data_IF_713336131548
#
_entry.id   IF_713336131548
#
_cell.length_a   1.000
_cell.length_b   1.000
_cell.length_c   1.000
_cell.angle_alpha   90.00
_cell.angle_beta   90.00
_cell.angle_gamma   90.00
#
_symmetry.space_group_name_H-M   'P 1'
#
loop_
_entity.id
_entity.type
_entity.pdbx_description
1 polymer ?
#
# COMPACT_ATOMS: atom_id res chain seq x y z
N UNK A 1 15.29 26.86 -51.56
CA UNK A 1 15.17 25.12 -50.81
C UNK A 1 14.59 25.17 -49.52
N UNK A 2 13.18 25.53 -48.95
CA UNK A 2 13.00 25.76 -47.47
C UNK A 2 12.19 24.41 -46.94
N UNK A 3 13.63 24.01 -46.49
CA UNK A 3 12.43 22.66 -45.87
C UNK A 3 11.56 23.11 -44.66
N UNK A 4 10.10 22.92 -44.99
CA UNK A 4 9.28 22.76 -44.08
C UNK A 4 9.52 22.07 -43.11
N UNK A 5 10.37 22.25 -41.69
CA UNK A 5 10.19 21.43 -40.22
C UNK A 5 8.79 21.03 -40.37
N UNK A 6 8.49 19.53 -40.10
CA UNK A 6 6.54 19.39 -40.02
C UNK A 6 6.67 19.89 -38.56
N UNK A 7 5.80 20.40 -37.83
CA UNK A 7 5.62 20.15 -36.71
C UNK A 7 5.25 18.58 -36.17
N UNK A 8 6.75 18.66 -34.89
CA UNK A 8 6.89 17.04 -34.51
C UNK A 8 5.40 16.73 -33.97
N UNK A 9 4.75 15.66 -33.74
CA UNK A 9 3.54 15.74 -33.29
C UNK A 9 4.00 15.64 -31.88
N UNK A 10 3.35 15.57 -30.58
CA UNK A 10 3.24 15.14 -29.36
C UNK A 10 3.43 14.07 -29.02
N UNK A 11 5.14 13.52 -28.76
CA UNK A 11 5.02 11.85 -28.69
C UNK A 11 4.34 11.37 -27.29
N UNK A 12 3.35 12.04 -26.66
CA UNK A 12 2.17 12.04 -25.36
C UNK A 12 0.89 11.85 -26.52
N UNK A 13 0.84 12.19 -27.60
CA UNK A 13 -0.93 12.56 -28.12
C UNK A 13 -1.54 11.25 -28.21
N UNK A 14 -1.04 10.14 -27.59
CA UNK A 14 -1.83 8.97 -27.74
C UNK A 14 -2.74 8.72 -26.41
N UNK A 15 -1.75 9.51 -25.20
CA UNK A 15 -2.68 9.68 -24.25
C UNK A 15 -3.74 10.27 -24.00
N UNK A 16 -3.53 11.41 -24.94
CA UNK A 16 -5.23 12.24 -24.91
C UNK A 16 -6.32 11.44 -25.97
N UNK A 17 -5.47 10.75 -26.56
CA UNK A 17 -6.76 9.63 -27.59
C UNK A 17 -7.31 9.00 -26.53
N UNK A 18 -6.43 8.29 -25.98
CA UNK A 18 -6.67 7.44 -24.70
C UNK A 18 -7.42 8.17 -23.92
N UNK A 19 -7.38 9.15 -23.37
CA UNK A 19 -8.57 9.72 -22.28
C UNK A 19 -9.62 10.11 -22.95
N UNK A 20 -9.71 10.98 -24.34
CA UNK A 20 -10.76 10.89 -25.32
C UNK A 20 -11.46 10.01 -25.21
N UNK A 21 -10.80 8.20 -25.46
CA UNK A 21 -11.86 7.08 -25.14
C UNK A 21 -12.40 7.15 -24.45
N UNK A 22 -11.70 7.18 -23.38
CA UNK A 22 -12.33 6.91 -21.91
C UNK A 22 -13.44 8.03 -21.43
N UNK A 23 -13.39 9.03 -21.80
CA UNK A 23 -14.42 10.11 -21.34
C UNK A 23 -16.04 9.55 -22.08
N UNK A 24 -15.47 9.50 -23.26
CA UNK A 24 -16.65 9.09 -24.14
C UNK A 24 -17.25 7.77 -23.48
N UNK A 25 -16.61 6.75 -23.24
CA UNK A 25 -17.17 5.41 -23.05
C UNK A 25 -17.68 5.68 -21.06
N UNK A 26 -16.81 6.54 -20.50
CA UNK A 26 -17.82 6.78 -19.35
C UNK A 26 -19.07 7.52 -18.96
N UNK A 27 -19.15 8.43 -19.91
CA UNK A 27 -20.21 9.18 -20.52
C UNK A 27 -21.75 8.36 -21.62
N UNK A 28 -21.11 7.63 -21.89
CA UNK A 28 -21.85 6.85 -22.52
C UNK A 28 -22.26 5.23 -21.77
N UNK A 29 -21.87 5.42 -20.85
CA UNK A 29 -21.98 4.38 -19.43
C UNK A 29 -23.22 5.03 -18.36
N UNK A 30 -22.72 6.33 -18.05
CA UNK A 30 -23.55 7.21 -17.01
C UNK A 30 -23.00 8.67 -17.66
N UNK A 31 -23.93 9.57 -18.31
CA UNK A 31 -24.06 10.64 -18.56
C UNK A 31 -24.21 11.61 -17.11
N UNK A 32 -24.16 11.37 -16.07
CA UNK A 32 -23.75 11.95 -14.82
C UNK A 32 -22.38 11.76 -14.31
N UNK A 33 -21.61 11.08 -14.85
CA UNK A 33 -20.72 10.42 -14.17
C UNK A 33 -19.19 11.31 -13.32
N UNK A 34 -19.72 12.87 -14.52
CA UNK A 34 -18.15 13.52 -14.11
C UNK A 34 -19.23 15.24 -12.88
N UNK A 35 -20.64 14.63 -13.10
CA UNK A 35 -21.47 15.37 -12.38
C UNK A 35 -21.14 15.05 -10.82
N UNK A 36 -21.62 14.15 -10.24
CA UNK A 36 -21.01 13.45 -9.23
C UNK A 36 -19.97 13.85 -8.40
N UNK A 37 -19.04 13.19 -9.81
CA UNK A 37 -17.10 13.17 -9.20
C UNK A 37 -17.22 14.41 -8.79
N UNK A 38 -17.73 16.05 -9.42
CA UNK A 38 -17.39 17.11 -8.95
C UNK A 38 -18.30 17.45 -7.80
N UNK A 39 -18.93 16.79 -7.48
CA UNK A 39 -19.76 17.30 -6.00
C UNK A 39 -19.42 16.19 -4.87
N UNK A 40 -18.55 15.01 -5.14
CA UNK A 40 -17.94 13.74 -4.26
C UNK A 40 -16.71 14.33 -3.43
N UNK A 41 -16.72 15.21 -2.52
CA UNK A 41 -15.00 15.46 -2.09
C UNK A 41 -15.17 15.06 -0.85
N UNK A 42 -15.80 14.16 0.22
CA UNK A 42 -15.72 13.69 1.55
C UNK A 42 -15.56 12.39 1.33
N UNK A 43 -14.26 11.85 1.26
CA UNK A 43 -14.09 10.29 1.54
C UNK A 43 -14.25 10.25 2.47
N UNK A 44 -14.22 8.42 3.35
CA UNK A 44 -14.09 8.28 4.60
C UNK A 44 -13.32 7.27 4.33
N UNK A 45 -12.23 7.20 3.44
CA UNK A 45 -10.95 6.89 3.95
C UNK A 45 -9.64 7.37 3.05
N UNK A 46 -8.82 7.02 4.00
CA UNK A 46 -7.28 7.20 3.55
C UNK A 46 -6.49 6.61 3.50
N UNK A 47 -5.70 6.24 2.59
CA UNK A 47 -5.00 4.90 1.17
C UNK A 47 -3.66 5.36 1.63
N UNK A 48 -2.97 4.72 2.18
CA UNK A 48 -0.99 4.99 2.39
C UNK A 48 -0.80 3.23 1.92
N UNK A 49 -0.62 3.83 0.55
CA UNK A 49 -0.01 2.84 -0.19
C UNK A 49 1.59 2.86 -0.71
N UNK A 50 2.13 1.86 -1.66
CA UNK A 50 3.55 1.78 -2.55
C UNK A 50 3.19 2.41 -3.31
N UNK A 51 4.39 3.37 -4.09
CA UNK A 51 4.10 4.25 -5.30
C UNK A 51 4.42 2.90 -6.34
N UNK A 52 4.46 1.86 -5.89
CA UNK A 52 4.04 0.62 -7.35
C UNK A 52 2.91 0.28 -8.19
N UNK A 53 2.70 0.89 -9.30
CA UNK A 53 1.80 1.11 -10.25
C UNK A 53 0.92 0.24 -10.62
N UNK A 54 0.89 -1.21 -9.97
CA UNK A 54 0.40 -2.72 -10.36
C UNK A 54 -1.06 -2.46 -10.25
N UNK A 55 -1.92 -2.02 -9.35
CA UNK A 55 -3.16 -1.88 -8.85
C UNK A 55 -3.58 -0.42 -8.25
N UNK A 56 -4.71 0.34 -8.78
CA UNK A 56 -5.06 1.67 -8.18
C UNK A 56 -6.01 1.40 -6.97
N UNK A 57 -5.97 2.15 -5.82
CA UNK A 57 -6.41 1.76 -3.99
C UNK A 57 -8.10 1.50 -4.61
N UNK A 58 -8.32 2.46 -4.98
CA UNK A 58 -10.55 2.37 -5.80
C UNK A 58 -10.80 1.09 -5.98
N UNK A 59 -9.81 0.21 -7.39
CA UNK A 59 -10.16 -0.73 -7.91
C UNK A 59 -10.04 -1.93 -7.12
N UNK A 60 -8.71 -1.87 -5.90
CA UNK A 60 -8.30 -2.84 -5.11
C UNK A 60 -10.44 -3.46 -4.34
N UNK A 61 -10.40 -1.76 -3.94
CA UNK A 61 -11.28 -2.39 -2.65
C UNK A 61 -12.97 -2.19 -3.46
N UNK A 62 -13.18 -1.75 -4.91
CA UNK A 62 -14.69 -1.89 -5.27
C UNK A 62 -15.12 -0.17 -5.37
N UNK A 63 -14.41 0.75 -4.58
CA UNK A 63 -14.81 1.86 -4.49
C UNK A 63 -14.86 3.07 -5.56
N UNK A 64 -15.82 3.86 -5.80
CA UNK A 64 -15.80 4.46 -6.79
C UNK A 64 -15.00 5.48 -6.99
N UNK A 65 -14.15 6.51 -7.44
CA UNK A 65 -13.13 7.51 -7.51
C UNK A 65 -14.03 8.96 -6.86
N UNK A 66 -12.99 9.36 -5.97
CA UNK A 66 -13.72 10.23 -4.53
C UNK A 66 -14.05 9.58 -3.47
N UNK A 67 -14.16 8.72 -3.48
CA UNK A 67 -14.23 8.13 -1.94
C UNK A 67 -13.21 8.00 -0.71
N UNK A 68 -11.79 7.93 -1.46
CA UNK A 68 -10.45 7.28 -1.11
C UNK A 68 -9.52 8.33 -1.49
N UNK A 69 -8.93 8.67 0.05
CA UNK A 69 -7.87 10.06 -0.36
C UNK A 69 -6.82 8.86 -0.45
N UNK A 70 -5.43 9.63 -0.81
CA UNK A 70 -4.73 8.10 -1.20
C UNK A 70 -3.44 9.17 -1.51
N UNK A 71 -2.57 8.12 -0.41
CA UNK A 71 -0.84 8.40 -0.36
C UNK A 71 -0.06 7.39 -1.01
N UNK A 72 0.75 7.86 -1.98
CA UNK A 72 1.91 6.69 -2.10
C UNK A 72 3.43 7.05 -1.75
N UNK A 73 3.74 6.12 -1.57
CA UNK A 73 5.45 6.42 -1.63
C UNK A 73 6.33 5.24 -1.50
N UNK A 74 7.48 4.92 -1.92
CA UNK A 74 8.37 3.85 -1.70
C UNK A 74 7.95 2.92 -0.96
N UNK A 75 7.14 1.42 -0.95
CA UNK A 75 7.33 0.74 0.25
C UNK A 75 6.08 1.25 1.48
N UNK A 76 5.70 1.93 1.40
CA UNK A 76 4.47 2.89 2.03
C UNK A 76 4.57 2.94 3.49
N UNK A 77 6.10 4.10 3.26
CA UNK A 77 6.84 3.96 4.62
C UNK A 77 5.96 5.27 4.98
N UNK A 78 5.75 5.44 6.55
CA UNK A 78 5.17 6.74 7.31
C UNK A 78 6.41 6.97 8.70
N UNK A 79 7.08 8.13 7.72
CA UNK A 79 8.14 8.55 9.09
C UNK A 79 7.90 9.45 9.93
N UNK A 80 8.19 9.50 11.11
CA UNK A 80 7.69 10.19 12.13
C UNK A 80 7.81 12.19 11.94
N UNK A 81 8.69 12.44 10.88
CA UNK A 81 9.13 13.59 10.11
C UNK A 81 8.76 13.71 8.77
N UNK A 82 8.23 13.00 8.14
CA UNK A 82 7.76 12.76 6.69
C UNK A 82 6.93 13.85 6.35
N UNK A 83 7.05 15.47 6.70
CA UNK A 83 6.03 16.27 6.47
C UNK A 83 5.48 16.01 4.96
N UNK A 84 5.48 15.34 4.23
CA UNK A 84 4.30 14.99 3.09
C UNK A 84 3.86 14.11 3.40
N UNK A 85 4.04 12.50 3.96
CA UNK A 85 3.03 12.16 4.34
C UNK A 85 2.24 12.71 5.14
N UNK A 86 2.95 13.30 6.35
CA UNK A 86 2.19 13.48 7.96
C UNK A 86 1.00 14.90 6.97
N UNK A 87 1.34 15.32 6.53
CA UNK A 87 0.46 17.02 6.16
C UNK A 87 -0.69 15.76 5.39
N UNK A 88 -0.73 14.84 4.46
CA UNK A 88 -1.51 14.18 3.96
C UNK A 88 -2.35 13.68 5.07
N UNK A 89 -1.84 12.97 6.21
CA UNK A 89 -2.80 12.14 7.03
C UNK A 89 -3.15 13.75 7.91
N UNK A 90 -2.57 14.76 8.39
CA UNK A 90 -3.58 16.28 9.30
C UNK A 90 -4.77 16.53 8.20
N UNK A 91 -4.62 16.38 6.59
CA UNK A 91 -5.54 17.00 5.63
C UNK A 91 -7.23 15.70 6.07
N UNK A 92 -6.23 14.84 5.80
CA UNK A 92 -7.57 13.88 5.68
C UNK A 92 -8.06 13.78 7.06
N UNK A 93 -6.95 13.57 8.27
CA UNK A 93 -8.32 13.48 9.50
C UNK A 93 -8.90 14.72 9.65
N UNK A 94 -8.36 15.93 9.68
CA UNK A 94 -8.76 17.00 10.48
C UNK A 94 -9.62 17.76 9.49
N UNK A 95 -9.16 17.59 8.03
CA UNK A 95 -10.32 19.13 7.03
C UNK A 95 -11.27 17.40 6.72
N UNK A 96 -10.89 16.79 5.93
CA UNK A 96 -11.66 15.63 5.37
C UNK A 96 -12.59 14.68 6.44
N UNK A 97 -12.01 14.76 7.56
CA UNK A 97 -12.91 13.87 8.81
C UNK A 97 -13.03 12.35 8.08
N UNK A 98 -11.93 11.80 7.90
CA UNK A 98 -11.70 10.45 7.04
C UNK A 98 -12.20 9.39 8.51
N UNK A 99 -12.62 8.89 8.35
CA UNK A 99 -13.24 7.42 9.95
C UNK A 99 -12.03 6.43 9.78
N UNK A 100 -11.68 6.03 8.38
CA UNK A 100 -10.68 5.42 8.10
C UNK A 100 -8.67 5.11 7.83
N UNK A 101 -8.21 4.93 8.45
CA UNK A 101 -6.55 5.29 7.46
C UNK A 101 -6.39 3.69 7.33
N UNK A 102 -5.82 3.36 6.21
CA UNK A 102 -5.51 2.39 5.89
C UNK A 102 -3.98 2.25 5.12
N UNK A 103 -3.26 1.50 5.80
CA UNK A 103 -1.29 1.20 6.05
C UNK A 103 -1.97 0.23 4.65
N UNK A 104 -1.49 -0.01 3.69
CA UNK A 104 -1.24 -1.32 2.69
C UNK A 104 0.35 -1.77 2.10
N UNK A 105 0.44 -2.71 2.49
CA UNK A 105 1.78 -3.28 1.90
C UNK A 105 1.50 -4.35 0.91
N UNK A 106 2.24 -4.62 -0.22
CA UNK A 106 2.63 -5.55 -0.85
C UNK A 106 3.21 -6.55 -1.23
N UNK A 107 2.78 -7.24 -1.41
CA UNK A 107 3.69 -8.45 -1.71
C UNK A 107 4.25 -8.58 -3.19
N UNK A 108 5.46 -9.03 -3.48
CA UNK A 108 6.39 -8.79 -4.23
C UNK A 108 6.47 -6.64 -4.53
N UNK A 109 6.66 -6.38 -2.95
CA UNK A 109 7.34 -4.99 -3.59
C UNK A 109 8.79 -4.62 -3.99
N UNK A 110 8.84 -4.07 -4.54
CA UNK A 110 10.78 -3.68 -5.17
C UNK A 110 11.05 -3.28 -3.92
N UNK A 111 10.78 -2.01 -3.51
CA UNK A 111 11.49 -1.26 -2.37
C UNK A 111 11.83 -2.17 -1.40
N UNK A 112 10.63 -2.99 -0.79
CA UNK A 112 10.92 -4.01 0.18
C UNK A 112 11.94 -5.29 -0.02
N UNK A 113 12.34 -5.52 -0.89
CA UNK A 113 13.12 -6.61 -1.58
C UNK A 113 14.46 -5.98 -1.86
N UNK A 114 14.04 -4.51 -2.16
CA UNK A 114 16.08 -4.40 -2.47
C UNK A 114 16.00 -4.18 -0.71
N UNK A 115 15.80 -3.50 0.06
CA UNK A 115 15.72 -3.59 1.77
C UNK A 115 16.68 -4.76 2.23
N UNK A 116 15.35 -5.66 1.88
CA UNK A 116 15.69 -6.96 2.26
C UNK A 116 17.02 -7.90 1.92
N UNK A 117 17.62 -7.42 0.53
CA UNK A 117 18.92 -7.98 -0.22
C UNK A 117 19.92 -6.89 0.29
N UNK A 118 19.62 -6.10 0.55
CA UNK A 118 20.70 -4.80 0.76
C UNK A 118 21.02 -4.51 -0.38
N UNK A 119 19.93 -4.74 -1.90
CA UNK A 119 20.62 -4.26 -3.08
C UNK A 119 20.47 -2.42 -3.03
N UNK A 120 21.61 -1.96 -3.71
CA UNK A 120 22.00 -0.71 -3.93
C UNK A 120 21.23 0.20 -5.23
N UNK A 121 20.10 1.30 -4.76
CA UNK A 121 19.46 1.91 -5.95
C UNK A 121 20.30 2.97 -5.87
N UNK A 122 20.62 3.73 -5.45
CA UNK A 122 21.20 5.05 -4.88
C UNK A 122 20.41 5.99 -3.85
N UNK A 123 20.12 6.95 -4.08
CA UNK A 123 19.18 8.21 -3.22
C UNK A 123 17.87 7.28 -2.53
N UNK A 124 17.25 6.41 -3.07
CA UNK A 124 15.77 5.44 -2.26
C UNK A 124 16.51 4.43 -1.27
N UNK A 125 18.11 4.23 -1.25
CA UNK A 125 18.38 4.00 -0.03
C UNK A 125 18.25 4.62 1.14
N UNK A 126 18.47 5.66 1.32
CA UNK A 126 18.74 6.46 2.66
C UNK A 126 17.23 6.14 3.10
N UNK A 127 16.15 6.31 2.39
CA UNK A 127 14.60 6.26 2.45
C UNK A 127 14.55 4.82 2.47
N UNK A 128 15.02 3.05 1.89
CA UNK A 128 15.20 2.21 2.56
C UNK A 128 15.37 1.97 3.90
N UNK A 129 16.51 2.75 3.73
CA UNK A 129 16.77 2.55 5.49
C UNK A 129 15.51 2.04 6.33
N UNK A 130 14.58 2.97 6.28
CA UNK A 130 13.38 3.01 7.30
C UNK A 130 12.62 1.33 7.02
N UNK A 131 13.04 0.84 6.16
CA UNK A 131 12.27 -0.61 5.62
C UNK A 131 13.80 -1.54 6.15
N UNK A 132 15.06 -1.20 6.28
CA UNK A 132 15.62 -2.40 7.06
C UNK A 132 15.70 -1.85 8.70
N UNK A 133 15.35 -0.68 9.28
CA UNK A 133 15.28 -0.75 10.70
C UNK A 133 13.94 -1.77 10.78
N UNK A 134 13.11 -1.73 9.97
CA UNK A 134 12.14 -2.79 10.54
C UNK A 134 12.73 -4.53 10.63
N UNK A 135 13.60 -4.69 9.52
CA UNK A 135 14.27 -5.93 9.25
C UNK A 135 15.33 -6.10 10.59
N UNK A 136 15.83 -4.77 10.72
CA UNK A 136 16.85 -5.42 12.12
C UNK A 136 16.05 -5.64 13.40
N UNK A 137 15.04 -4.52 13.67
CA UNK A 137 13.93 -4.19 14.75
C UNK A 137 13.70 -6.30 14.98
N UNK A 138 13.26 -6.61 13.79
CA UNK A 138 12.50 -8.20 13.61
C UNK A 138 13.66 -9.08 13.29
N UNK A 139 14.91 -9.39 13.26
CA UNK A 139 15.58 -9.90 12.59
C UNK A 139 15.36 -11.59 13.03
N UNK A 140 15.70 -11.86 14.58
CA UNK A 140 15.28 -12.86 14.92
C UNK A 140 14.28 -13.84 14.03
N UNK A 141 13.30 -13.07 14.21
CA UNK A 141 12.07 -13.44 13.69
C UNK A 141 12.06 -13.77 12.17
N UNK A 142 12.43 -12.90 11.54
CA UNK A 142 12.49 -13.24 10.31
C UNK A 142 13.64 -13.91 9.91
N UNK A 143 15.19 -14.35 10.60
CA UNK A 143 15.87 -15.21 10.34
C UNK A 143 15.47 -16.89 10.71
N UNK A 144 14.15 -16.87 11.30
CA UNK A 144 13.38 -18.43 11.35
C UNK A 144 12.61 -18.59 9.84
N UNK A 145 12.51 -17.88 9.11
CA UNK A 145 11.91 -18.16 7.91
C UNK A 145 12.85 -18.42 6.91
N UNK A 146 13.03 -18.65 5.98
CA UNK A 146 13.51 -19.25 4.84
C UNK A 146 13.97 -17.95 4.09
N UNK A 147 15.21 -17.47 3.69
CA UNK A 147 15.57 -16.28 2.77
C UNK A 147 14.78 -16.68 1.61
N UNK A 148 14.42 -15.68 0.68
CA UNK A 148 13.69 -15.55 -0.38
C UNK A 148 12.09 -14.95 -0.01
N UNK A 149 11.37 -15.88 -0.87
CA UNK A 149 9.57 -14.98 -1.10
C UNK A 149 9.14 -15.41 0.54
N UNK A 150 9.41 -16.13 1.41
CA UNK A 150 8.87 -16.35 2.83
C UNK A 150 9.10 -15.04 3.71
N UNK A 151 10.56 -14.77 3.71
CA UNK A 151 10.79 -13.29 4.43
C UNK A 151 10.67 -12.33 4.16
N UNK A 152 10.31 -12.65 2.37
CA UNK A 152 10.36 -11.09 1.57
C UNK A 152 8.40 -10.95 2.66
N UNK A 153 7.60 -11.77 2.04
CA UNK A 153 6.66 -11.69 2.55
C UNK A 153 6.00 -11.18 4.09
N UNK A 154 6.81 -11.42 4.77
CA UNK A 154 6.80 -11.32 6.45
C UNK A 154 7.17 -9.68 6.83
N UNK A 155 8.67 -9.38 6.08
CA UNK A 155 9.13 -8.13 6.41
C UNK A 155 8.11 -7.17 5.62
N UNK A 156 7.27 -7.42 4.60
CA UNK A 156 6.31 -6.67 3.76
C UNK A 156 5.06 -6.46 5.24
N UNK A 157 4.66 -7.58 5.63
CA UNK A 157 3.82 -7.64 6.85
C UNK A 157 4.33 -6.84 8.13
N UNK A 158 5.57 -7.31 8.58
CA UNK A 158 6.07 -5.90 9.99
C UNK A 158 6.57 -5.04 8.98
N UNK A 159 6.75 -4.63 8.17
CA UNK A 159 6.74 -3.30 7.48
C UNK A 159 5.56 -2.28 8.04
N UNK A 160 4.14 -3.30 7.54
CA UNK A 160 2.84 -2.34 7.51
C UNK A 160 2.54 -2.16 8.91
N UNK A 161 2.82 -3.11 9.80
CA UNK A 161 2.58 -2.91 11.08
C UNK A 161 3.10 -1.80 11.70
N UNK A 162 4.60 -1.71 11.56
CA UNK A 162 5.41 -0.90 11.85
C UNK A 162 4.88 0.83 11.49
N UNK A 163 4.40 0.77 10.33
CA UNK A 163 4.27 1.96 9.61
C UNK A 163 2.54 2.44 10.58
N UNK A 164 1.79 1.21 10.68
CA UNK A 164 0.49 1.40 11.37
C UNK A 164 1.19 2.50 12.96
N UNK A 165 2.14 1.99 13.69
CA UNK A 165 2.94 2.09 14.68
C UNK A 165 2.91 3.80 14.58
N UNK A 166 4.02 4.01 13.57
CA UNK A 166 3.95 5.27 12.98
C UNK A 166 2.66 6.51 13.04
N UNK A 167 1.63 5.27 12.52
CA UNK A 167 0.29 6.65 11.94
C UNK A 167 0.14 6.92 13.41
N UNK A 168 -0.11 6.08 14.38
CA UNK A 168 -1.20 6.10 15.76
C UNK A 168 0.32 6.83 16.24
N UNK A 169 1.32 7.29 16.04
CA UNK A 169 2.49 8.30 17.07
C UNK A 169 2.23 9.30 16.63
N UNK A 170 1.72 9.77 15.43
CA UNK A 170 1.61 11.02 15.28
C UNK A 170 0.59 12.29 16.25
N UNK A 171 1.39 13.14 16.33
CA UNK A 171 0.62 14.21 17.17
C UNK A 171 -0.81 14.26 16.59
N UNK A 172 -1.08 14.16 15.02
CA UNK A 172 -1.99 14.23 14.56
C UNK A 172 -3.58 13.48 15.05
N UNK A 173 -2.86 12.37 15.26
CA UNK A 173 -3.98 10.84 15.68
C UNK A 173 -4.23 11.07 17.08
N UNK A 174 -3.21 11.64 17.83
CA UNK A 174 -3.03 11.55 19.39
C UNK A 174 -4.85 12.37 19.50
N UNK A 175 -3.97 13.64 18.77
CA UNK A 175 -5.27 14.72 19.23
C UNK A 175 -7.04 14.62 18.49
N UNK A 176 -6.43 13.48 17.43
CA UNK A 176 -7.83 12.79 16.97
C UNK A 176 -8.60 12.57 18.20
N UNK A 177 -7.99 11.73 18.46
CA UNK A 177 -8.45 10.49 19.86
C UNK A 177 -8.88 11.34 20.93
N UNK A 178 -8.14 12.06 21.39
CA UNK A 178 -7.99 13.19 22.47
C UNK A 178 -9.12 13.92 22.60
N UNK A 179 -9.45 14.55 21.28
CA UNK A 179 -10.32 15.13 20.89
C UNK A 179 -12.05 14.67 20.54
N UNK A 180 -12.38 13.10 20.99
CA UNK A 180 -13.35 12.10 20.69
C UNK A 180 -13.62 12.29 19.00
N UNK A 181 -12.77 12.28 18.16
CA UNK A 181 -12.88 11.77 16.28
C UNK A 181 -12.96 10.60 16.32
N UNK A 182 -14.00 10.02 15.50
CA UNK A 182 -13.92 8.41 15.50
C UNK A 182 -12.85 8.22 14.58
N UNK A 183 -11.78 7.52 14.86
CA UNK A 183 -10.93 7.23 13.38
C UNK A 183 -10.37 6.46 13.55
N UNK A 184 -9.95 5.26 12.93
CA UNK A 184 -9.38 3.96 13.05
C UNK A 184 -8.04 3.58 12.01
N UNK A 185 -7.51 3.15 12.34
CA UNK A 185 -6.60 2.94 11.42
C UNK A 185 -5.85 1.12 11.81
N UNK A 186 -5.60 0.85 10.19
CA UNK A 186 -5.55 -0.43 9.89
C UNK A 186 -4.64 -0.69 9.12
N UNK A 187 -4.36 -1.63 8.60
CA UNK A 187 -2.51 -2.23 8.55
C UNK A 187 -3.18 -3.94 7.79
N UNK A 188 -2.82 -3.61 5.92
CA UNK A 188 -3.58 -4.42 5.30
C UNK A 188 -2.00 -5.15 4.57
N UNK A 189 -2.17 -6.31 3.74
CA UNK A 189 -1.35 -6.53 2.79
C UNK A 189 -2.21 -6.92 1.83
N UNK A 190 -1.88 -6.86 0.86
CA UNK A 190 -2.35 -7.01 -0.97
C UNK A 190 -1.75 -7.82 -1.61
N UNK A 191 -1.91 -9.13 -2.46
CA UNK A 191 -1.44 -9.64 -3.34
C UNK A 191 -1.57 -9.54 -4.72
N UNK A 192 -0.57 -8.84 -5.22
CA UNK A 192 -0.92 -8.52 -6.63
C UNK A 192 -1.05 -9.94 -7.33
N UNK A 193 -0.64 -10.94 -7.38
CA UNK A 193 -0.80 -11.90 -7.90
C UNK A 193 -1.95 -13.14 -7.77
N UNK A 194 -2.80 -12.75 -6.70
CA UNK A 194 -4.05 -13.35 -6.63
C UNK A 194 -5.52 -12.12 -6.47
N UNK A 195 -4.86 -11.03 -6.03
CA UNK A 195 -5.80 -9.73 -6.03
C UNK A 195 -6.56 -9.74 -4.49
N UNK A 196 -6.29 -10.11 -3.73
CA UNK A 196 -6.56 -10.07 -2.15
C UNK A 196 -5.80 -9.46 -1.33
N UNK A 197 -6.98 -8.55 -0.57
CA UNK A 197 -6.39 -7.95 0.44
C UNK A 197 -6.86 -9.18 1.57
N UNK A 198 -5.59 -8.78 2.72
CA UNK A 198 -5.67 -9.91 4.04
C UNK A 198 -5.20 -8.56 4.84
N UNK A 199 -6.31 -8.80 5.93
CA UNK A 199 -6.18 -7.92 7.04
C UNK A 199 -4.92 -8.67 7.90
N UNK A 200 -3.60 -8.11 8.78
CA UNK A 200 -3.03 -8.46 9.32
C UNK A 200 -3.19 -8.51 10.83
N UNK A 201 -4.84 -7.69 11.24
CA UNK A 201 -5.31 -7.90 13.12
C UNK A 201 -5.03 -6.53 13.62
N UNK A 202 -4.24 -6.22 12.94
CA UNK A 202 -4.05 -4.87 12.89
C UNK A 202 -5.16 -4.14 12.69
N UNK A 203 -5.86 -3.18 14.04
CA UNK A 203 -6.62 -2.60 13.71
C UNK A 203 -6.87 -1.18 14.75
N UNK A 204 -7.10 -0.15 14.95
CA UNK A 204 -6.34 0.70 16.53
C UNK A 204 -7.48 1.56 16.36
N UNK A 205 -8.33 2.14 17.08
CA UNK A 205 -9.00 2.99 17.50
C UNK A 205 -8.95 3.79 18.43
N UNK A 206 -7.64 3.10 19.06
CA UNK A 206 -7.72 4.24 20.74
C UNK A 206 -6.27 3.86 21.21
N UNK A 207 -5.62 5.02 21.67
CA UNK A 207 -4.30 4.69 21.97
C UNK A 207 -3.42 3.52 22.81
N UNK A 208 -4.71 3.07 23.61
CA UNK A 208 -4.53 1.94 24.58
C UNK A 208 -4.45 0.32 24.24
N UNK A 209 -5.27 0.30 23.32
CA UNK A 209 -5.13 -0.75 22.43
C UNK A 209 -3.84 -0.88 21.54
N UNK A 210 -3.14 -0.38 20.99
CA UNK A 210 -2.23 -0.01 20.37
C UNK A 210 -0.62 -0.99 20.71
N UNK A 211 -0.28 -1.38 21.38
CA UNK A 211 0.69 -1.98 22.52
C UNK A 211 0.04 -3.76 22.74
N UNK A 212 -1.04 -3.85 22.98
CA UNK A 212 -1.22 -5.40 22.85
C UNK A 212 -1.79 -5.61 21.50
N UNK A 213 -2.19 -4.74 20.86
CA UNK A 213 -2.59 -5.21 19.00
C UNK A 213 -1.33 -5.24 18.16
N UNK A 214 0.05 -4.95 18.57
CA UNK A 214 1.09 -4.82 18.51
C UNK A 214 1.84 -6.39 18.35
N UNK A 215 1.96 -6.50 19.36
CA UNK A 215 2.49 -7.28 20.19
C UNK A 215 1.27 -8.91 19.50
N UNK A 216 0.13 -8.76 19.05
CA UNK A 216 -0.29 -9.67 19.08
C UNK A 216 -0.13 -10.15 17.37
N UNK A 217 0.06 -9.01 16.53
CA UNK A 217 0.25 -9.11 15.09
C UNK A 217 1.84 -9.28 14.96
N UNK A 218 2.66 -9.19 15.99
CA UNK A 218 4.03 -9.39 15.29
C UNK A 218 3.86 -11.15 15.77
N UNK A 219 3.67 -11.56 17.22
CA UNK A 219 3.58 -12.63 17.02
C UNK A 219 2.46 -13.44 16.17
N UNK A 220 1.52 -13.50 15.49
CA UNK A 220 1.30 -13.79 14.24
C UNK A 220 1.96 -14.18 13.19
N UNK A 221 2.89 -13.23 12.93
CA UNK A 221 3.89 -13.21 11.53
C UNK A 221 4.75 -14.55 12.03
N UNK A 222 4.74 -14.98 13.42
CA UNK A 222 6.08 -16.23 13.87
C UNK A 222 5.69 -17.56 13.26
N UNK A 223 7.32 -18.45 12.64
CA UNK A 223 6.61 -19.51 11.79
C UNK A 223 6.29 -20.42 12.96
N UNK A 224 5.81 -20.17 14.24
CA UNK A 224 4.66 -21.06 15.04
C UNK A 224 3.22 -20.59 15.64
N UNK A 225 3.30 -19.77 15.03
CA UNK A 225 1.79 -18.89 15.59
C UNK A 225 0.69 -19.53 15.25
N UNK A 226 -0.65 -19.59 15.51
CA UNK A 226 -2.17 -20.28 15.34
C UNK A 226 -2.38 -19.09 14.44
N UNK A 227 -2.63 -20.13 13.24
CA UNK A 227 -2.52 -19.40 12.37
C UNK A 227 -4.43 -19.16 12.46
N UNK A 228 -5.07 -17.72 12.43
CA UNK A 228 -6.81 -17.96 12.29
C UNK A 228 -7.46 -18.35 11.13
N UNK A 229 -8.12 -18.57 10.45
CA UNK A 229 -8.25 -19.50 9.11
C UNK A 229 -8.66 -17.77 8.09
N UNK A 230 -9.08 -16.70 8.88
CA UNK A 230 -9.12 -15.42 8.04
C UNK A 230 -7.73 -14.68 7.79
N UNK A 231 -6.82 -14.92 8.46
CA UNK A 231 -5.31 -14.85 8.07
C UNK A 231 -4.91 -15.33 7.56
N UNK A 232 -4.84 -16.76 7.33
CA UNK A 232 -4.81 -17.82 6.80
C UNK A 232 -4.69 -18.30 4.88
N UNK A 233 -3.38 -17.03 4.83
CA UNK A 233 -3.00 -17.59 3.24
C UNK A 233 -1.87 -17.89 3.31
N UNK A 234 -1.07 -17.78 4.42
CA UNK A 234 0.43 -18.22 4.39
C UNK A 234 0.67 -20.00 4.00
N UNK A 235 -0.62 -21.03 4.72
CA UNK A 235 -0.51 -22.11 4.02
C UNK A 235 -0.88 -22.48 2.82
N UNK A 236 -2.42 -22.16 2.13
CA UNK A 236 -3.01 -21.59 1.74
C UNK A 236 -2.41 -21.46 0.49
N UNK A 237 -1.39 -20.12 0.36
CA UNK A 237 -0.93 -19.96 -1.00
C UNK A 237 -0.07 -21.13 -0.92
N UNK A 238 1.07 -21.05 0.09
CA UNK A 238 2.16 -22.21 -0.23
C UNK A 238 1.75 -23.26 -0.80
N UNK A 239 0.62 -23.74 -0.57
CA UNK A 239 -0.05 -25.34 -1.26
C UNK A 239 -0.61 -24.93 -2.53
N UNK A 240 -1.06 -23.48 -3.06
CA UNK A 240 -2.15 -23.37 -4.56
C UNK A 240 -0.92 -22.62 -5.32
N UNK A 241 0.73 -22.69 -4.90
CA UNK A 241 1.50 -22.33 -5.90
C UNK A 241 2.09 -23.14 -6.76
N UNK A 242 1.65 -24.40 -6.47
CA UNK A 242 1.71 -25.72 -7.48
C UNK A 242 0.35 -25.65 -8.79
N UNK A 243 -0.51 -24.77 -8.60
CA UNK A 243 -1.79 -24.81 -9.25
C UNK A 243 -2.44 -23.25 -10.02
N UNK A 244 -1.28 -22.63 -10.11
CA UNK A 244 -1.58 -21.51 -10.64
C UNK A 244 -1.19 -20.93 -11.92
N UNK A 245 -2.22 -20.89 -12.83
CA UNK A 245 -2.87 -21.05 -14.36
C UNK A 245 -1.27 -20.72 -14.87
N UNK A 246 -0.65 -20.80 -15.91
CA UNK A 246 0.36 -20.56 -16.60
C UNK A 246 0.21 -19.08 -17.37
N UNK A 247 -0.20 -18.05 -17.13
CA UNK A 247 -0.58 -17.13 -17.54
C UNK A 247 0.11 -16.10 -16.37
N UNK A 248 0.28 -16.87 -15.16
CA UNK A 248 1.00 -15.67 -13.93
C UNK A 248 2.57 -15.52 -14.10
N UNK A 249 3.53 -17.28 -14.58
CA UNK A 249 4.49 -17.15 -14.82
C UNK A 249 5.55 -16.32 -15.24
N UNK A 250 4.56 -15.14 -16.30
CA UNK A 250 5.24 -14.29 -17.16
C UNK A 250 5.49 -13.02 -16.17
N UNK A 251 5.10 -12.37 -15.08
CA UNK A 251 5.09 -11.83 -14.18
C UNK A 251 6.06 -11.72 -13.48
N UNK A 252 6.83 -12.51 -12.99
CA UNK A 252 7.54 -13.08 -12.54
C UNK A 252 8.97 -13.04 -12.92
N UNK A 253 9.30 -13.35 -14.09
CA UNK A 253 10.48 -13.58 -14.95
C UNK A 253 11.10 -11.95 -14.99
N UNK A 254 10.53 -10.62 -14.83
CA UNK A 254 11.11 -9.40 -15.29
C UNK A 254 11.89 -9.23 -14.15
N UNK A 255 12.06 -10.02 -12.70
CA UNK A 255 13.06 -9.45 -11.57
C UNK A 255 14.41 -10.37 -12.20
N UNK A 256 14.20 -10.70 -13.37
CA UNK A 256 15.70 -11.27 -13.78
C UNK A 256 16.41 -10.28 -15.55
N UNK A 257 16.24 -8.93 -14.74
CA UNK A 257 17.52 -8.30 -15.96
C UNK A 257 18.79 -7.64 -15.14
N UNK A 258 19.72 -8.49 -15.99
CA UNK A 258 21.16 -8.23 -15.58
C UNK A 258 21.67 -6.68 -15.43
#
# INVERSE_FOLDING_TARGET
MNSSASPQANPLAHLFENNDKWVTRKLAEDPEYFSRLAHQQTPEYLWIGCSDSRVPANQIIGLPPGEVFVHRNIANVVVHTDLNCLSVIQFAVDLLKVKHIMVVGHYGCSGVAAALHGRRVGLADNWLHHVQDVRTKHAALLEAWPLGEARHRRLVELNTIEQVVNVCRTTILNDAWARGQDVTVHGWAYGVHDGKVRNLGMSINQPDALDESYQRCVAAVTAGGVHQADNDVIAADAAKLGDVPAVVEGVIKELKHE
#
